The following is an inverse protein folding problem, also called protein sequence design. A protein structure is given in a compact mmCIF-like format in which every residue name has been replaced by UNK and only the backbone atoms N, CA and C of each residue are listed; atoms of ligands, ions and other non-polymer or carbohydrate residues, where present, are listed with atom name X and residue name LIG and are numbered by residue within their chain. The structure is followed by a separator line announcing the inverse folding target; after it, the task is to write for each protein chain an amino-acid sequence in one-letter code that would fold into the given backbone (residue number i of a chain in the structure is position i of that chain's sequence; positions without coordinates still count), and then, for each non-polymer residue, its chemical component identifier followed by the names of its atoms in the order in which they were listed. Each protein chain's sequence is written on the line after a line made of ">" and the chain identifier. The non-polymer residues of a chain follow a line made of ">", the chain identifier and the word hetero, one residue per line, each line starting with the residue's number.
data_IF_986030779808
#
_entry.id   IF_986030779808
#
_cell.length_a   1.000
_cell.length_b   1.000
_cell.length_c   1.000
_cell.angle_alpha   90.00
_cell.angle_beta   90.00
_cell.angle_gamma   90.00
#
_symmetry.space_group_name_H-M   'P 1'
#
loop_
_entity.id
_entity.type
_entity.pdbx_description
1 polymer ?
#
# COMPACT_ATOMS: atom_id res chain seq x y z
N UNK A 1 -45.71 31.56 -59.16
CA UNK A 1 -46.63 32.37 -58.31
C UNK A 1 -46.42 31.69 -56.83
N UNK A 2 -45.28 32.27 -55.94
CA UNK A 2 -44.38 31.82 -54.32
C UNK A 2 -45.81 31.77 -53.87
N UNK A 3 -45.87 30.95 -52.68
CA UNK A 3 -46.34 31.08 -51.30
C UNK A 3 -46.28 30.06 -50.34
N UNK A 4 -45.60 30.43 -49.55
CA UNK A 4 -45.01 29.48 -47.97
C UNK A 4 -45.94 29.95 -47.50
N UNK A 5 -46.07 28.88 -46.00
CA UNK A 5 -45.79 29.00 -44.62
C UNK A 5 -46.32 27.81 -43.74
N UNK A 6 -45.63 26.94 -43.41
CA UNK A 6 -45.81 26.22 -41.83
C UNK A 6 -46.21 24.98 -41.35
N UNK A 7 -46.25 24.22 -41.43
CA UNK A 7 -46.76 23.10 -40.34
C UNK A 7 -46.34 23.28 -38.73
N UNK A 8 -47.22 23.81 -38.28
CA UNK A 8 -47.14 23.37 -36.84
C UNK A 8 -48.50 22.33 -36.29
N UNK A 9 -47.13 21.40 -35.65
CA UNK A 9 -48.50 20.39 -35.10
C UNK A 9 -47.14 19.93 -33.89
N UNK A 10 -47.96 20.10 -32.93
CA UNK A 10 -47.67 19.80 -31.33
C UNK A 10 -47.05 18.31 -31.01
N UNK A 11 -46.30 17.97 -30.20
CA UNK A 11 -46.84 17.18 -29.24
C UNK A 11 -45.50 17.38 -28.05
N UNK A 12 -46.20 17.76 -27.21
CA UNK A 12 -45.54 17.50 -25.59
C UNK A 12 -45.77 16.12 -25.23
N UNK A 13 -44.31 15.31 -25.12
CA UNK A 13 -43.95 14.20 -24.40
C UNK A 13 -42.42 15.06 -23.64
N UNK A 14 -42.82 14.65 -22.11
CA UNK A 14 -41.77 14.45 -21.62
C UNK A 14 -40.69 13.61 -21.68
N UNK A 15 -39.91 13.33 -22.03
CA UNK A 15 -38.94 12.18 -21.43
C UNK A 15 -37.12 12.68 -21.40
N UNK A 16 -37.13 12.98 -20.46
CA UNK A 16 -35.62 13.04 -19.47
C UNK A 16 -35.01 12.00 -18.97
N UNK A 17 -34.90 11.04 -20.91
CA UNK A 17 -33.19 10.21 -20.30
C UNK A 17 -32.07 10.51 -20.37
N UNK A 18 -31.50 11.10 -19.27
CA UNK A 18 -30.52 10.97 -18.66
C UNK A 18 -29.77 9.78 -18.74
N UNK A 19 -28.25 9.37 -19.25
CA UNK A 19 -27.39 8.23 -19.23
C UNK A 19 -28.13 7.31 -17.89
N UNK A 20 -28.55 6.64 -17.87
CA UNK A 20 -28.82 4.99 -16.76
C UNK A 20 -27.21 5.33 -16.30
N UNK A 21 -27.59 5.29 -14.89
CA UNK A 21 -26.48 5.37 -14.21
C UNK A 21 -25.75 3.71 -14.16
N UNK A 22 -24.37 3.47 -14.65
CA UNK A 22 -23.86 2.29 -14.53
C UNK A 22 -23.68 1.65 -13.30
N UNK A 23 -24.36 0.33 -12.99
CA UNK A 23 -24.29 -0.42 -12.38
C UNK A 23 -22.80 -0.23 -11.71
N UNK A 24 -22.69 0.80 -10.44
CA UNK A 24 -21.42 0.44 -9.64
C UNK A 24 -21.07 -0.88 -8.87
N UNK A 25 -19.87 -1.18 -9.73
CA UNK A 25 -20.02 -2.56 -9.53
C UNK A 25 -20.03 -3.57 -7.88
N UNK A 26 -20.25 -4.16 -7.28
CA UNK A 26 -20.45 -4.30 -5.91
C UNK A 26 -19.06 -5.02 -5.56
N UNK A 27 -19.32 -4.95 -4.09
CA UNK A 27 -17.75 -5.30 -3.61
C UNK A 27 -17.12 -6.79 -3.96
N UNK A 28 -18.28 -7.97 -4.23
CA UNK A 28 -18.05 -8.82 -4.83
C UNK A 28 -17.34 -9.25 -6.51
N UNK A 29 -17.92 -8.55 -7.35
CA UNK A 29 -16.84 -8.67 -8.77
C UNK A 29 -15.75 -7.98 -8.35
N UNK A 30 -15.57 -6.82 -7.49
CA UNK A 30 -14.04 -6.32 -7.25
C UNK A 30 -12.84 -7.06 -6.78
N UNK A 31 -13.44 -8.09 -5.75
CA UNK A 31 -12.31 -8.70 -5.03
C UNK A 31 -11.71 -10.43 -6.63
N UNK A 32 -12.38 -10.90 -6.40
CA UNK A 32 -12.01 -12.08 -7.80
C UNK A 32 -11.07 -11.40 -8.60
N UNK A 33 -11.30 -9.91 -9.34
CA UNK A 33 -10.32 -9.44 -10.18
C UNK A 33 -9.14 -9.14 -9.19
N UNK A 34 -9.22 -8.48 -7.94
CA UNK A 34 -8.27 -7.98 -7.25
C UNK A 34 -7.33 -9.23 -6.98
N UNK A 35 -8.10 -10.31 -6.70
CA UNK A 35 -6.99 -12.13 -6.15
C UNK A 35 -6.38 -11.91 -7.48
N UNK A 36 -7.21 -11.89 -8.60
CA UNK A 36 -6.19 -12.59 -10.11
C UNK A 36 -4.87 -11.99 -10.12
N UNK A 37 -5.15 -10.36 -9.87
CA UNK A 37 -3.96 -9.37 -10.02
C UNK A 37 -3.34 -9.00 -9.18
N UNK A 38 -3.54 -8.96 -8.03
CA UNK A 38 -2.85 -8.43 -6.73
C UNK A 38 -1.79 -9.03 -6.26
N UNK A 39 -1.51 -10.43 -6.51
CA UNK A 39 -1.10 -10.99 -6.01
C UNK A 39 -0.52 -12.68 -6.58
N UNK A 40 0.05 -12.44 -8.15
CA UNK A 40 -0.07 -13.83 -8.85
C UNK A 40 0.68 -14.92 -8.48
N UNK A 41 0.45 -16.58 -8.19
CA UNK A 41 1.00 -17.62 -8.05
C UNK A 41 2.19 -17.43 -7.82
N UNK A 42 3.15 -17.10 -9.58
CA UNK A 42 4.68 -17.08 -9.13
C UNK A 42 4.87 -16.09 -8.42
N UNK A 43 4.51 -14.62 -8.32
CA UNK A 43 4.63 -13.83 -7.27
C UNK A 43 4.59 -14.66 -5.56
N UNK A 44 4.17 -15.51 -5.22
CA UNK A 44 3.85 -15.97 -3.86
C UNK A 44 4.95 -17.06 -4.06
N UNK A 45 5.01 -17.83 -5.36
CA UNK A 45 6.14 -19.25 -4.93
C UNK A 45 7.63 -18.59 -4.97
N UNK A 46 7.96 -17.29 -5.40
CA UNK A 46 9.20 -16.39 -5.57
C UNK A 46 9.43 -16.02 -4.57
N UNK A 47 8.38 -15.35 -3.72
CA UNK A 47 8.53 -14.51 -2.47
C UNK A 47 8.83 -15.88 -1.02
N UNK A 48 8.00 -16.70 -1.61
CA UNK A 48 8.17 -18.09 -0.74
C UNK A 48 9.75 -18.41 -0.52
N UNK A 49 9.82 -18.72 -1.74
CA UNK A 49 11.34 -19.76 -1.88
C UNK A 49 12.75 -18.75 -1.30
N UNK A 50 12.22 -17.66 -1.61
CA UNK A 50 13.45 -16.48 -0.84
C UNK A 50 13.30 -16.15 0.83
N UNK A 51 12.02 -16.73 1.25
CA UNK A 51 11.84 -15.88 2.69
C UNK A 51 12.52 -17.54 2.91
N UNK A 52 12.50 -18.84 2.86
CA UNK A 52 12.55 -19.91 2.82
C UNK A 52 13.96 -20.21 3.29
N UNK A 53 14.81 -19.64 2.40
CA UNK A 53 16.01 -19.38 2.48
C UNK A 53 16.60 -18.44 3.27
N UNK A 54 16.17 -17.41 4.28
CA UNK A 54 16.31 -16.16 4.65
C UNK A 54 16.63 -14.95 4.20
N UNK A 55 16.54 -15.45 2.62
CA UNK A 55 16.76 -13.93 2.16
C UNK A 55 15.25 -12.94 1.66
N UNK A 56 14.87 -12.47 2.98
CA UNK A 56 14.34 -11.23 2.67
C UNK A 56 14.88 -10.59 1.85
N UNK A 57 15.64 -9.76 1.29
CA UNK A 57 15.28 -8.50 0.31
C UNK A 57 15.12 -9.28 -0.74
N UNK A 58 15.43 -10.27 -1.54
CA UNK A 58 15.20 -11.47 -2.51
C UNK A 58 13.55 -11.58 -1.97
N UNK A 59 13.23 -12.07 -1.20
CA UNK A 59 11.81 -11.93 -1.32
C UNK A 59 11.02 -10.46 -1.29
N UNK A 60 11.49 -9.46 -1.09
CA UNK A 60 10.83 -8.38 -1.11
C UNK A 60 10.98 -8.04 -2.39
N UNK A 61 12.26 -8.01 -3.36
CA UNK A 61 12.00 -7.74 -4.62
C UNK A 61 11.18 -8.90 -5.02
N UNK A 62 10.81 -9.92 -5.06
CA UNK A 62 10.07 -10.97 -6.11
C UNK A 62 8.20 -10.40 -5.85
N UNK A 63 8.11 -9.67 -4.70
CA UNK A 63 6.68 -9.04 -4.21
C UNK A 63 6.55 -7.63 -4.99
N UNK A 64 7.69 -7.12 -5.62
CA UNK A 64 7.88 -5.19 -5.98
C UNK A 64 7.95 -4.81 -5.17
N UNK A 65 8.98 -5.09 -4.05
CA UNK A 65 9.14 -3.94 -3.38
C UNK A 65 10.44 -3.91 -3.00
N UNK A 66 10.51 -2.28 -3.09
CA UNK A 66 11.86 -1.60 -3.15
C UNK A 66 12.05 -1.12 -1.31
N UNK A 67 13.79 -1.01 -0.88
CA UNK A 67 13.63 -0.74 -0.08
C UNK A 67 14.65 0.17 0.32
N UNK A 68 13.85 1.32 1.12
CA UNK A 68 14.34 2.77 1.01
C UNK A 68 15.46 2.99 2.53
N UNK A 69 16.03 1.98 3.35
CA UNK A 69 16.93 1.90 3.78
C UNK A 69 17.83 0.89 4.34
N UNK A 70 18.77 1.02 5.12
CA UNK A 70 20.37 0.03 5.50
C UNK A 70 20.19 -0.50 6.92
N UNK A 71 20.60 -1.46 7.03
CA UNK A 71 20.38 -1.79 8.41
C UNK A 71 21.66 -1.36 9.33
N UNK A 72 22.76 -1.15 8.29
CA UNK A 72 24.18 -0.62 8.82
C UNK A 72 23.63 0.97 9.39
N UNK A 73 22.94 1.70 8.56
CA UNK A 73 22.61 2.98 9.10
C UNK A 73 21.73 2.92 10.03
N UNK A 74 20.69 1.95 10.47
CA UNK A 74 19.96 1.79 11.44
C UNK A 74 20.49 1.67 12.60
N UNK A 75 21.53 0.80 12.49
CA UNK A 75 22.57 0.24 13.61
C UNK A 75 23.27 1.32 14.23
N UNK A 76 24.04 2.48 13.42
CA UNK A 76 24.63 3.32 13.65
C UNK A 76 23.69 4.73 14.44
N UNK A 77 22.47 4.86 13.35
CA UNK A 77 22.01 6.11 13.84
C UNK A 77 20.79 5.84 14.94
N UNK A 78 20.13 4.47 15.16
CA UNK A 78 19.16 3.97 16.14
C UNK A 78 19.86 2.24 16.92
N UNK A 79 20.99 2.93 17.09
CA UNK A 79 21.30 1.87 17.73
C UNK A 79 21.40 0.06 17.63
N UNK A 80 22.58 -0.48 17.85
CA UNK A 80 22.21 -1.84 17.70
C UNK A 80 20.93 -2.42 17.70
N UNK A 81 20.08 -2.37 18.89
CA UNK A 81 19.14 -3.33 19.67
C UNK A 81 17.97 -3.23 18.69
N UNK A 82 17.76 -1.86 18.21
CA UNK A 82 17.01 -1.74 17.17
C UNK A 82 17.26 -2.47 15.68
N UNK A 83 18.16 -2.41 15.28
CA UNK A 83 18.37 -2.74 14.11
C UNK A 83 18.20 -4.74 13.95
N UNK A 84 18.54 -4.94 14.72
CA UNK A 84 18.75 -6.71 15.51
C UNK A 84 16.86 -7.19 15.47
N UNK A 85 15.96 -6.36 16.03
CA UNK A 85 14.91 -6.29 16.00
C UNK A 85 14.09 -6.28 14.77
N UNK A 86 14.85 -5.03 14.11
CA UNK A 86 14.67 -4.48 12.65
C UNK A 86 14.57 -5.89 11.66
N UNK A 87 15.88 -6.50 11.63
CA UNK A 87 16.31 -7.81 10.81
C UNK A 87 15.70 -9.27 11.23
N UNK A 88 15.32 -8.67 12.41
CA UNK A 88 14.35 -10.42 12.82
C UNK A 88 13.35 -10.12 12.39
N UNK A 89 12.33 -9.14 12.47
CA UNK A 89 11.18 -8.67 12.11
C UNK A 89 11.32 -9.14 10.24
N UNK A 90 12.21 -8.37 9.33
CA UNK A 90 12.17 -8.64 8.14
C UNK A 90 12.74 -9.80 8.00
N UNK A 91 13.54 -10.80 8.34
CA UNK A 91 13.84 -12.45 8.10
C UNK A 91 12.30 -13.08 8.19
N UNK A 92 10.87 -12.65 9.15
CA UNK A 92 9.93 -13.27 9.35
C UNK A 92 8.83 -12.25 8.29
N UNK A 93 9.37 -11.17 7.39
CA UNK A 93 8.11 -10.77 6.66
C UNK A 93 8.13 -11.51 5.36
N UNK A 94 6.59 -11.41 5.21
CA UNK A 94 5.64 -11.80 3.99
C UNK A 94 5.65 -11.19 3.13
N UNK A 95 5.98 -10.57 2.23
CA UNK A 95 5.78 -9.42 1.55
C UNK A 95 4.49 -9.59 0.31
N UNK A 96 4.50 -10.67 -0.28
CA UNK A 96 3.18 -11.14 -1.01
C UNK A 96 1.80 -10.97 -0.04
N UNK A 97 2.19 -11.46 0.91
CA UNK A 97 1.04 -11.81 1.88
C UNK A 97 0.84 -10.26 2.38
N UNK A 98 1.72 -9.26 3.07
CA UNK A 98 1.44 -7.83 2.97
C UNK A 98 0.69 -7.14 1.62
N UNK A 99 1.30 -7.71 0.68
CA UNK A 99 0.86 -7.03 -0.63
C UNK A 99 -0.55 -7.11 -0.79
N UNK A 100 -1.09 -8.55 -0.42
CA UNK A 100 -2.38 -8.77 -0.44
C UNK A 100 -3.36 -8.03 0.48
N UNK A 101 -2.93 -7.53 1.89
CA UNK A 101 -3.79 -6.88 2.91
C UNK A 101 -3.19 -5.49 2.77
N UNK A 102 -2.42 -4.69 1.59
CA UNK A 102 -2.35 -3.50 1.16
C UNK A 102 -3.88 -2.48 0.72
N UNK A 103 -4.05 -1.61 1.47
CA UNK A 103 -5.36 -0.78 0.70
C UNK A 103 -5.19 -0.42 -0.68
N UNK A 104 -6.48 -1.10 -1.23
CA UNK A 104 -7.00 -0.71 -2.99
C UNK A 104 -7.87 -0.02 -3.42
N UNK A 105 -7.76 0.55 -4.45
CA UNK A 105 -9.20 1.61 -4.90
C UNK A 105 -9.76 0.48 -6.15
N UNK A 106 -10.98 0.50 -5.92
CA UNK A 106 -12.27 -0.12 -6.86
C UNK A 106 -12.11 1.22 -8.53
N UNK A 107 -12.31 0.72 -9.53
CA UNK A 107 -12.91 -0.82 -9.81
C UNK A 107 -11.82 -2.05 -10.06
N UNK A 108 -10.59 -1.10 -10.38
CA UNK A 108 -9.38 -2.26 -10.92
C UNK A 108 -8.77 -2.96 -10.19
N UNK A 109 -8.66 -2.97 -8.35
CA UNK A 109 -7.60 -3.26 -7.58
C UNK A 109 -6.84 -2.78 -7.27
N UNK A 110 -6.30 -2.00 -8.23
CA UNK A 110 -5.07 -0.99 -7.97
C UNK A 110 -4.86 -0.85 -6.24
N UNK A 111 -3.17 -1.23 -5.79
CA UNK A 111 -2.99 -0.31 -4.77
C UNK A 111 -3.08 1.18 -4.89
N UNK A 112 -3.64 1.47 -3.59
CA UNK A 112 -4.40 3.23 -3.16
C UNK A 112 -2.93 3.96 -3.39
N UNK A 113 -2.78 4.48 -4.00
CA UNK A 113 -1.53 5.49 -4.15
C UNK A 113 -1.35 6.60 -2.86
N UNK A 114 -0.22 6.96 -2.72
CA UNK A 114 0.24 8.12 -2.03
C UNK A 114 -0.21 7.44 -0.13
N UNK A 115 0.18 6.07 -0.08
CA UNK A 115 -0.59 6.13 1.62
C UNK A 115 0.90 5.58 1.95
N UNK A 116 1.33 5.69 3.41
CA UNK A 116 1.69 5.20 4.32
C UNK A 116 1.56 4.61 5.75
N UNK A 117 1.40 3.53 5.26
CA UNK A 117 0.82 2.65 6.85
C UNK A 117 1.82 1.59 7.34
N UNK A 118 2.00 1.80 8.77
CA UNK A 118 2.67 1.04 9.27
C UNK A 118 2.40 -0.03 9.62
N UNK A 119 3.78 -0.87 10.02
CA UNK A 119 3.99 -2.31 10.35
C UNK A 119 4.68 -2.86 11.27
N UNK A 120 5.32 -1.89 11.73
CA UNK A 120 5.79 -2.69 13.29
C UNK A 120 6.22 -0.93 14.17
N UNK A 121 6.16 -1.19 15.14
CA UNK A 121 7.08 -0.09 16.06
C UNK A 121 8.21 -0.49 16.85
N UNK A 122 8.86 0.61 17.03
CA UNK A 122 10.63 -0.19 17.55
C UNK A 122 10.81 1.17 18.54
N UNK A 123 11.39 1.38 19.82
CA UNK A 123 11.84 2.05 20.68
C UNK A 123 13.36 2.32 20.69
N UNK A 124 13.03 3.44 19.98
CA UNK A 124 14.62 3.96 19.67
C UNK A 124 15.21 4.89 20.77
N UNK A 125 16.45 4.34 21.47
CA UNK A 125 16.84 5.50 22.61
C UNK A 125 17.85 6.49 22.09
N UNK A 126 17.01 7.50 22.12
CA UNK A 126 17.81 9.05 22.15
C UNK A 126 18.17 9.97 23.43
N UNK A 127 19.56 10.84 23.45
CA UNK A 127 19.56 11.30 24.10
C UNK A 127 18.75 12.50 24.91
N UNK A 128 17.31 13.16 24.17
CA UNK A 128 16.58 13.63 24.69
C UNK A 128 14.99 12.68 24.78
N UNK A 129 15.55 11.28 24.83
CA UNK A 129 14.97 10.57 25.28
C UNK A 129 13.46 9.26 24.59
N UNK A 130 12.61 8.66 24.56
CA UNK A 130 12.32 7.54 23.89
C UNK A 130 11.99 8.07 22.00
N UNK A 131 12.65 7.88 21.57
CA UNK A 131 12.06 8.11 20.09
C UNK A 131 10.91 6.83 19.41
N UNK A 132 10.17 6.54 18.87
CA UNK A 132 9.25 5.89 18.19
C UNK A 132 9.35 5.93 16.78
N UNK A 133 10.28 4.71 16.42
CA UNK A 133 10.74 4.11 15.13
C UNK A 133 9.65 3.52 14.27
N UNK A 134 9.35 3.85 13.14
CA UNK A 134 8.37 2.68 12.50
C UNK A 134 8.54 1.99 11.38
N UNK A 135 8.71 1.48 11.33
CA UNK A 135 9.00 0.22 9.78
C UNK A 135 7.61 0.64 9.40
N UNK A 136 7.13 1.14 8.35
CA UNK A 136 6.07 1.42 7.06
C UNK A 136 6.42 0.87 5.67
N UNK A 137 5.27 0.44 5.28
CA UNK A 137 5.12 0.34 3.36
C UNK A 137 4.56 1.74 3.09
N UNK A 138 4.84 1.91 2.15
CA UNK A 138 4.68 3.24 1.40
C UNK A 138 4.06 3.10 0.04
N UNK A 139 3.06 3.36 -0.57
CA UNK A 139 3.05 3.63 -1.76
C UNK A 139 3.39 5.07 -2.55
N UNK A 140 3.35 5.22 -3.66
CA UNK A 140 4.13 5.90 -4.47
C UNK A 140 2.67 7.14 -5.12
N UNK A 141 3.23 8.37 -5.01
CA UNK A 141 1.85 9.25 -5.90
C UNK A 141 1.43 8.82 -6.54
N UNK A 142 -0.14 8.93 -7.21
CA UNK A 142 -1.16 8.56 -8.01
C UNK A 142 -0.18 9.04 -9.36
N UNK A 143 0.37 10.13 -9.43
CA UNK A 143 1.15 10.73 -10.85
C UNK A 143 2.82 9.91 -11.28
N UNK A 144 3.06 8.74 -10.22
CA UNK A 144 4.55 8.67 -10.34
C UNK A 144 4.69 7.35 -11.09
N UNK A 145 3.19 7.15 -11.82
CA UNK A 145 3.26 5.68 -12.41
C UNK A 145 4.24 4.32 -12.17
N UNK A 146 4.53 4.32 -10.90
CA UNK A 146 5.79 3.56 -10.18
C UNK A 146 5.21 1.90 -10.25
N UNK A 147 4.31 1.43 -11.06
CA UNK A 147 4.32 0.30 -11.52
C UNK A 147 3.50 -0.82 -10.22
N UNK A 148 2.74 -0.40 -9.32
CA UNK A 148 2.06 -0.70 -8.17
C UNK A 148 2.90 -1.39 -7.39
N UNK A 149 4.04 -0.60 -7.21
CA UNK A 149 5.29 -0.75 -6.68
C UNK A 149 5.26 0.14 -5.05
N UNK A 150 6.24 -1.10 -3.91
CA UNK A 150 5.89 -0.20 -2.73
C UNK A 150 7.14 -0.70 -1.56
N UNK A 151 7.38 0.58 -1.19
CA UNK A 151 8.46 1.08 -0.70
C UNK A 151 8.49 0.48 0.43
N UNK A 152 9.52 -0.44 1.08
CA UNK A 152 9.36 -0.48 2.70
C UNK A 152 10.39 0.57 3.18
N UNK A 153 10.59 1.61 4.11
CA UNK A 153 10.79 2.96 4.67
C UNK A 153 10.59 2.82 6.16
N UNK A 154 11.79 3.16 6.67
CA UNK A 154 11.43 3.72 8.20
C UNK A 154 10.88 5.39 8.78
N UNK A 155 10.02 4.84 9.23
CA UNK A 155 9.60 5.86 9.82
C UNK A 155 9.69 6.86 11.04
N UNK A 156 10.90 7.79 10.88
CA UNK A 156 11.15 8.53 12.26
C UNK A 156 10.31 9.79 12.41
N UNK A 157 9.26 10.10 13.61
CA UNK A 157 8.59 11.28 13.61
C UNK A 157 9.23 12.09 13.70
N UNK A 158 10.24 12.75 14.27
CA UNK A 158 11.00 13.43 14.67
C UNK A 158 11.59 14.40 13.54
N UNK A 159 12.26 13.22 12.92
CA UNK A 159 12.78 13.94 11.26
C UNK A 159 11.56 14.32 10.48
N UNK A 160 10.22 13.69 10.71
CA UNK A 160 9.60 14.14 9.61
C UNK A 160 8.97 14.98 9.48
N UNK A 161 9.26 16.08 10.85
CA UNK A 161 9.11 17.31 11.42
C UNK A 161 9.83 18.71 10.76
N UNK A 162 11.32 17.76 10.25
CA UNK A 162 12.20 18.52 10.22
C UNK A 162 12.42 19.09 8.70
N UNK A 163 12.51 17.70 7.74
CA UNK A 163 12.51 18.03 6.50
C UNK A 163 11.78 18.78 5.68
N UNK A 164 11.77 19.36 4.78
CA UNK A 164 10.50 20.48 4.27
C UNK A 164 10.15 19.27 2.58
N UNK A 165 8.65 19.34 2.60
CA UNK A 165 7.22 18.35 2.18
C UNK A 165 7.73 18.11 0.64
N UNK A 166 8.97 18.11 0.16
CA UNK A 166 9.45 17.58 -0.98
C UNK A 166 9.68 16.10 -1.82
N UNK A 167 8.95 15.30 -0.92
CA UNK A 167 9.76 13.90 -1.14
C UNK A 167 8.32 12.98 -0.45
N UNK A 168 7.47 12.73 -1.38
CA UNK A 168 5.89 11.74 -0.58
C UNK A 168 4.60 12.50 -0.24
N UNK A 169 3.60 12.81 -0.63
CA UNK A 169 2.72 13.63 -0.23
C UNK A 169 1.82 12.51 1.06
N UNK A 170 2.30 11.82 1.53
CA UNK A 170 2.08 11.31 3.26
C UNK A 170 3.21 11.10 3.86
N UNK A 171 3.97 12.06 4.82
CA UNK A 171 5.06 11.96 5.71
C UNK A 171 4.66 11.29 6.46
N UNK A 172 3.29 11.00 7.26
CA UNK A 172 2.85 10.26 8.50
C UNK A 172 2.03 8.59 8.47
N UNK A 173 2.26 8.54 8.74
CA UNK A 173 1.55 6.52 9.02
C UNK A 173 0.00 7.24 8.91
N UNK A 174 -0.59 6.39 8.28
CA UNK A 174 -2.06 7.08 7.95
C UNK A 174 -3.06 6.43 9.62
N UNK A 175 -3.93 7.16 10.09
CA UNK A 175 -4.63 6.52 10.86
C UNK A 175 -5.23 5.71 11.20
N UNK A 176 -5.85 5.11 9.80
CA UNK A 176 -7.23 4.31 9.93
C UNK A 176 -6.45 2.60 9.13
N UNK A 177 -4.84 2.85 8.43
CA UNK A 177 -4.30 1.60 7.91
C UNK A 177 -3.35 1.27 9.24
N UNK A 178 -3.20 0.48 10.14
CA UNK A 178 -2.66 0.37 10.92
C UNK A 178 -2.43 -1.40 11.10
N UNK A 179 -1.47 -1.77 10.12
CA UNK A 179 -0.75 -3.59 9.95
C UNK A 179 0.13 -3.40 11.65
N UNK A 180 0.73 -2.32 12.09
CA UNK A 180 1.32 -2.63 13.22
C UNK A 180 0.49 -3.15 14.35
N UNK A 181 -1.06 -3.21 14.38
CA UNK A 181 -1.78 -3.59 15.08
C UNK A 181 -2.18 -5.28 14.60
N UNK A 182 -2.30 -5.57 13.59
CA UNK A 182 -2.40 -7.05 12.95
C UNK A 182 -1.31 -7.45 12.33
N UNK A 183 -0.18 -8.17 12.88
CA UNK A 183 0.95 -8.81 12.31
C UNK A 183 0.79 -9.61 11.70
N UNK A 184 0.00 -10.66 12.12
CA UNK A 184 -1.07 -11.59 11.10
C UNK A 184 -1.00 -11.34 9.53
N UNK A 185 -1.31 -9.99 8.58
CA UNK A 185 -1.58 -9.39 7.91
C UNK A 185 0.08 -9.40 7.09
N UNK A 186 1.56 -9.54 8.06
CA UNK A 186 2.26 -9.60 7.27
C UNK A 186 3.61 -10.32 7.54
N UNK A 187 3.60 -11.03 9.16
CA UNK A 187 4.23 -11.74 9.73
C UNK A 187 4.28 -13.40 9.61
N UNK A 188 4.99 -14.14 9.23
CA UNK A 188 5.15 -15.22 8.71
C UNK A 188 4.47 -16.54 9.68
N UNK A 189 5.21 -15.56 10.73
CA UNK A 189 4.69 -16.72 12.60
C UNK A 189 3.61 -16.53 12.84
N UNK A 190 2.98 -15.48 12.10
CA UNK A 190 1.15 -15.20 12.58
C UNK A 190 0.48 -15.37 11.83
N UNK A 191 0.86 -15.59 10.46
CA UNK A 191 -0.30 -15.95 9.55
C UNK A 191 -1.34 -17.07 9.18
N UNK A 192 -0.67 -17.84 10.64
CA UNK A 192 -1.85 -18.99 11.16
C UNK A 192 -3.12 -18.06 12.05
N UNK A 193 -3.03 -17.21 12.23
CA UNK A 193 -4.17 -16.39 13.22
C UNK A 193 -5.09 -16.12 11.91
N UNK A 194 -5.06 -16.13 10.71
CA UNK A 194 -6.14 -15.80 9.72
C UNK A 194 -7.01 -16.79 9.46
N UNK A 195 -6.96 -17.41 9.92
CA UNK A 195 -7.86 -19.05 9.95
C UNK A 195 -9.44 -18.89 10.81
#
# INVERSE_FOLDING_TARGET
>A
MLTRIANGRTLRTTDTSAPLSSPCPSLSAFWPRVRQFAVPTAMIEKATARRVVGDWAGACSAARFDIDFGLRAVAHTHGRHVADQLRSDLRHLAPDLLRWHMPRIAPDGLLRPGLTVALARYEAADPAGVRPLRLVARTPPAWADAGQRISLALWDGARARADPPHHHPHPHPHRRFRLDLHRHLWDARRAGELR
#
